data_IF_484899709667
#
_entry.id   IF_484899709667
#
_cell.length_a   1.000
_cell.length_b   1.000
_cell.length_c   1.000
_cell.angle_alpha   90.00
_cell.angle_beta   90.00
_cell.angle_gamma   90.00
#
_symmetry.space_group_name_H-M   'P 1'
#
loop_
_entity.id
_entity.type
_entity.pdbx_description
1 polymer ?
#
# COMPACT_ATOMS: atom_id res chain seq x y z
N UNK A 1 11.61 -36.05 -22.11
CA UNK A 1 10.27 -35.06 -21.60
C UNK A 1 10.62 -34.57 -20.06
N UNK A 2 10.44 -32.94 -19.95
CA UNK A 2 10.90 -32.46 -18.71
C UNK A 2 10.04 -32.04 -17.77
N UNK A 3 9.26 -32.05 -16.82
CA UNK A 3 8.63 -31.69 -15.75
C UNK A 3 8.42 -30.14 -16.08
N UNK A 4 7.52 -29.08 -15.78
CA UNK A 4 7.30 -28.25 -15.84
C UNK A 4 7.43 -27.49 -14.30
N UNK A 5 8.27 -26.06 -14.46
CA UNK A 5 9.12 -26.11 -13.12
C UNK A 5 7.87 -25.15 -12.48
N UNK A 6 8.31 -24.81 -10.89
CA UNK A 6 7.55 -24.25 -10.01
C UNK A 6 7.29 -22.83 -10.46
N UNK A 7 8.20 -22.36 -11.11
CA UNK A 7 8.03 -20.53 -11.84
C UNK A 7 7.42 -20.73 -13.00
N UNK A 8 7.16 -22.06 -13.65
CA UNK A 8 5.90 -21.41 -14.95
C UNK A 8 4.65 -21.65 -14.00
N UNK A 9 4.64 -22.91 -13.10
CA UNK A 9 3.06 -22.78 -12.91
C UNK A 9 2.52 -21.68 -12.11
N UNK A 10 3.49 -21.00 -11.09
CA UNK A 10 2.75 -19.91 -10.68
C UNK A 10 1.49 -18.57 -11.77
N UNK A 11 2.46 -19.23 -13.15
CA UNK A 11 1.59 -18.26 -13.94
C UNK A 11 -0.39 -18.40 -13.85
N UNK A 12 -0.16 -19.90 -14.09
CA UNK A 12 -1.35 -20.48 -14.24
C UNK A 12 -2.82 -20.02 -13.32
N UNK A 13 -2.44 -19.88 -12.33
CA UNK A 13 -3.22 -19.18 -11.15
C UNK A 13 -4.27 -20.77 -10.35
N UNK A 14 -3.50 -21.52 -10.31
CA UNK A 14 -4.17 -22.90 -9.82
C UNK A 14 -3.69 -22.82 -8.44
N UNK A 15 -2.84 -23.60 -7.62
CA UNK A 15 -3.10 -23.35 -6.53
C UNK A 15 -1.77 -22.07 -5.97
N UNK A 16 -1.71 -21.09 -6.93
CA UNK A 16 -0.56 -19.91 -6.37
C UNK A 16 -1.75 -18.95 -6.43
N UNK A 17 -2.98 -18.95 -6.68
CA UNK A 17 -4.26 -17.72 -5.96
C UNK A 17 -3.66 -17.34 -5.35
N UNK A 18 -3.93 -15.96 -5.22
CA UNK A 18 -3.88 -15.33 -3.97
C UNK A 18 -4.96 -15.20 -2.86
N UNK A 19 -4.82 -15.72 -1.54
CA UNK A 19 -5.99 -16.00 -0.60
C UNK A 19 -6.53 -14.95 -0.01
N UNK A 20 -7.73 -14.18 -0.71
CA UNK A 20 -8.93 -13.43 -0.57
C UNK A 20 -10.26 -13.29 0.29
N UNK A 21 -10.37 -14.47 0.90
CA UNK A 21 -11.80 -14.87 1.77
C UNK A 21 -11.46 -13.78 2.74
N UNK A 22 -10.67 -13.39 3.09
CA UNK A 22 -10.63 -12.21 4.50
C UNK A 22 -10.20 -10.83 3.86
N UNK A 23 -9.67 -10.85 2.81
CA UNK A 23 -9.95 -9.27 2.29
C UNK A 23 -10.43 -8.08 2.50
N UNK A 24 -10.12 -6.93 3.54
CA UNK A 24 -11.37 -6.12 3.96
C UNK A 24 -11.44 -5.16 2.18
N UNK A 25 -10.72 -5.47 1.40
CA UNK A 25 -11.20 -4.83 0.08
C UNK A 25 -9.94 -4.14 -0.33
N UNK A 26 -9.79 -3.40 -1.44
CA UNK A 26 -8.90 -2.76 -2.44
C UNK A 26 -8.61 -1.57 -1.93
N UNK A 27 -7.89 -1.16 -1.16
CA UNK A 27 -7.87 0.35 -0.90
C UNK A 27 -7.54 1.16 -1.96
N UNK A 28 -7.59 2.22 -2.14
CA UNK A 28 -8.10 3.20 -3.48
C UNK A 28 -7.95 4.51 -2.83
N UNK A 29 -7.47 5.42 -3.44
CA UNK A 29 -8.11 6.88 -3.44
C UNK A 29 -9.77 7.24 -3.99
N UNK A 30 -10.33 8.18 -3.59
CA UNK A 30 -11.69 8.10 -3.98
C UNK A 30 -11.64 8.56 -6.17
N UNK A 31 -12.93 8.18 -6.49
CA UNK A 31 -12.98 8.28 -8.08
C UNK A 31 -12.83 9.73 -8.10
N UNK A 32 -11.90 10.06 -8.96
CA UNK A 32 -11.44 12.11 -9.33
C UNK A 32 -13.10 12.55 -9.87
N UNK A 33 -13.36 13.56 -9.12
CA UNK A 33 -15.01 13.65 -9.42
C UNK A 33 -14.48 15.48 -10.13
N UNK A 34 -15.69 16.21 -9.91
CA UNK A 34 -15.92 17.72 -9.98
C UNK A 34 -15.78 18.22 -9.24
N UNK A 35 -15.43 17.67 -7.48
CA UNK A 35 -15.55 18.62 -6.34
C UNK A 35 -13.69 18.22 -6.33
N UNK A 36 -13.12 17.43 -6.21
CA UNK A 36 -11.89 16.96 -6.35
C UNK A 36 -10.72 17.90 -7.23
N UNK A 37 -11.71 18.23 -8.16
CA UNK A 37 -10.59 18.56 -8.98
C UNK A 37 -10.25 20.40 -9.47
N UNK A 38 -11.36 20.85 -8.72
CA UNK A 38 -11.93 22.55 -8.19
C UNK A 38 -12.11 22.64 -7.15
N UNK A 39 -12.61 21.93 -6.23
CA UNK A 39 -12.41 22.16 -4.61
C UNK A 39 -11.37 21.20 -3.59
N UNK A 40 -12.64 20.53 -2.57
CA UNK A 40 -12.40 19.56 -2.02
C UNK A 40 -13.30 19.02 -1.68
N UNK A 41 -13.04 17.58 -1.17
CA UNK A 41 -14.29 16.99 -0.55
C UNK A 41 -13.87 16.80 0.92
N UNK A 42 -14.94 16.48 1.60
CA UNK A 42 -14.30 16.11 3.43
C UNK A 42 -14.65 14.89 3.31
N UNK A 43 -14.22 13.97 3.79
CA UNK A 43 -13.88 12.56 3.96
C UNK A 43 -13.96 12.57 6.08
N UNK A 44 -14.52 11.94 6.59
CA UNK A 44 -14.34 11.31 8.23
C UNK A 44 -14.14 10.00 8.59
N UNK A 45 -13.09 9.45 8.76
CA UNK A 45 -12.63 8.36 9.48
C UNK A 45 -13.59 8.47 10.69
N UNK A 46 -14.29 7.18 10.36
CA UNK A 46 -16.01 6.52 11.16
C UNK A 46 -16.06 5.59 10.72
N UNK A 47 -16.79 4.72 11.90
CA UNK A 47 -18.06 3.84 11.58
C UNK A 47 -19.36 4.72 11.78
N UNK A 48 -20.55 4.03 10.54
CA UNK A 48 -21.78 4.64 10.80
C UNK A 48 -22.01 5.89 11.20
N UNK A 49 -22.44 6.94 10.71
CA UNK A 49 -23.29 7.85 10.87
C UNK A 49 -24.48 7.45 11.79
N UNK A 50 -24.79 6.98 12.91
CA UNK A 50 -26.49 7.04 13.45
C UNK A 50 -26.46 8.96 12.91
N UNK A 51 -28.24 8.40 12.31
CA UNK A 51 -28.77 9.82 12.06
C UNK A 51 -28.97 10.49 13.85
N UNK A 52 -28.39 11.58 13.35
CA UNK A 52 -28.72 12.85 14.06
C UNK A 52 -29.79 13.33 13.84
N UNK A 53 -30.89 13.19 14.91
CA UNK A 53 -32.03 13.77 14.16
C UNK A 53 -31.66 15.35 14.47
N UNK A 54 -32.22 16.00 13.29
CA UNK A 54 -32.56 17.43 13.40
C UNK A 54 -33.49 18.31 14.82
N UNK A 55 -33.23 17.85 15.79
CA UNK A 55 -34.28 19.17 16.92
C UNK A 55 -32.88 18.60 18.24
N UNK A 56 -32.47 19.48 18.95
CA UNK A 56 -32.67 20.52 19.72
C UNK A 56 -32.05 21.81 19.40
N UNK A 57 -32.52 22.95 18.84
CA UNK A 57 -31.78 24.21 19.40
C UNK A 57 -33.06 24.37 20.36
N UNK A 58 -32.92 25.64 21.33
CA UNK A 58 -33.73 25.62 22.69
C UNK A 58 -33.56 24.83 24.00
N UNK A 59 -32.34 25.09 25.03
CA UNK A 59 -32.55 26.21 25.59
C UNK A 59 -31.93 26.54 26.72
N UNK A 60 -31.31 27.17 27.58
CA UNK A 60 -30.70 27.85 28.52
C UNK A 60 -31.48 26.99 29.65
N UNK A 61 -30.28 26.66 31.12
CA UNK A 61 -30.52 27.16 32.08
C UNK A 61 -29.13 26.06 32.91
N UNK A 62 -28.19 26.63 33.56
CA UNK A 62 -27.35 26.53 34.85
C UNK A 62 -28.62 26.95 35.63
N UNK A 63 -28.98 26.54 36.82
CA UNK A 63 -27.70 25.64 37.94
C UNK A 63 -27.75 24.55 38.89
N UNK A 64 -26.79 23.78 39.41
CA UNK A 64 -26.64 23.69 40.68
C UNK A 64 -28.01 21.96 40.87
N UNK A 65 -27.39 21.31 41.62
CA UNK A 65 -27.93 20.00 42.10
C UNK A 65 -27.27 19.03 41.28
N UNK A 66 -26.63 17.87 41.83
CA UNK A 66 -26.42 16.11 41.86
C UNK A 66 -27.96 16.06 41.53
N UNK A 67 -27.83 14.39 40.46
CA UNK A 67 -28.10 13.50 40.40
C UNK A 67 -27.12 12.10 40.00
N UNK A 68 -26.91 11.35 40.82
CA UNK A 68 -26.12 10.21 40.82
C UNK A 68 -27.12 9.22 39.81
N UNK A 69 -26.48 9.11 38.78
CA UNK A 69 -27.23 7.80 37.98
C UNK A 69 -26.49 6.86 37.83
N UNK A 70 -26.03 6.15 38.60
CA UNK A 70 -25.46 4.48 38.66
C UNK A 70 -26.43 3.79 37.65
N UNK A 71 -26.36 3.37 36.21
CA UNK A 71 -26.65 2.46 35.62
C UNK A 71 -25.68 1.75 34.77
N UNK A 72 -25.46 0.07 35.73
CA UNK A 72 -24.68 -0.72 35.42
C UNK A 72 -24.68 -0.99 33.87
N UNK A 73 -23.57 -1.08 33.14
CA UNK A 73 -22.63 -2.01 32.48
C UNK A 73 -23.85 -2.65 31.32
N UNK A 74 -23.66 -2.15 29.74
CA UNK A 74 -24.56 -2.50 29.01
C UNK A 74 -22.81 -2.43 28.35
N UNK A 75 -21.60 -3.38 28.68
CA UNK A 75 -20.42 -3.18 28.17
C UNK A 75 -20.16 -4.67 27.39
N UNK A 76 -21.25 -3.76 26.21
CA UNK A 76 -20.92 -5.28 24.88
C UNK A 76 -19.92 -4.82 24.02
N UNK A 77 -18.80 -4.94 23.98
CA UNK A 77 -17.75 -4.75 23.27
C UNK A 77 -18.24 -3.87 21.64
N UNK A 78 -18.25 -3.11 21.16
CA UNK A 78 -18.33 -2.44 20.03
C UNK A 78 -16.57 -1.72 19.93
N UNK A 79 -16.04 -2.98 19.48
CA UNK A 79 -14.45 -2.40 19.17
C UNK A 79 -14.52 -1.85 17.59
N UNK A 80 -14.77 -0.18 18.14
CA UNK A 80 -14.39 0.64 17.21
C UNK A 80 -13.31 0.86 16.40
N UNK A 81 -12.91 0.17 15.18
CA UNK A 81 -11.81 -0.03 14.33
C UNK A 81 -11.94 0.93 12.95
N UNK A 82 -12.09 2.27 13.03
CA UNK A 82 -11.97 2.64 11.81
C UNK A 82 -10.82 2.39 10.87
N UNK A 83 -9.51 2.27 11.95
CA UNK A 83 -8.66 1.85 11.09
C UNK A 83 -8.27 0.20 11.05
N UNK A 84 -8.23 -0.05 10.40
CA UNK A 84 -8.48 -1.71 10.04
C UNK A 84 -7.62 -2.90 9.70
N UNK A 85 -7.04 -4.00 10.50
CA UNK A 85 -5.69 -4.38 9.46
C UNK A 85 -6.74 -5.61 8.78
N UNK A 86 -6.09 -5.34 7.44
CA UNK A 86 -6.09 -6.10 6.39
C UNK A 86 -5.31 -7.16 6.15
N UNK A 87 -5.92 -8.59 6.40
CA UNK A 87 -5.08 -9.72 6.28
C UNK A 87 -4.36 -10.02 4.88
N UNK A 88 -2.72 -9.87 4.94
CA UNK A 88 -2.07 -9.93 3.52
C UNK A 88 -1.35 -8.45 3.23
N UNK A 89 -1.87 -7.52 4.59
CA UNK A 89 -1.07 -6.30 4.50
C UNK A 89 0.13 -6.14 5.51
N UNK A 90 0.97 -5.67 5.48
CA UNK A 90 1.39 -4.81 6.49
C UNK A 90 0.94 -3.17 6.66
N UNK A 91 0.50 -2.64 6.23
CA UNK A 91 -0.26 -1.32 6.55
C UNK A 91 -1.99 -1.75 6.84
N UNK A 92 -1.89 -0.67 7.86
CA UNK A 92 -3.42 -0.68 7.97
C UNK A 92 -3.95 0.11 7.08
N UNK A 93 -5.68 -0.06 7.06
CA UNK A 93 -6.25 0.73 6.08
C UNK A 93 -7.46 1.57 7.16
N UNK A 94 -7.70 2.69 6.64
CA UNK A 94 -9.12 3.83 7.23
C UNK A 94 -10.03 3.49 6.32
N UNK A 95 -11.50 3.32 6.70
CA UNK A 95 -12.58 2.96 6.58
C UNK A 95 -13.10 5.10 6.81
N UNK A 96 -12.91 5.53 5.34
CA UNK A 96 -13.42 6.57 5.07
C UNK A 96 -14.90 7.09 4.28
N UNK A 97 -15.50 8.05 5.24
CA UNK A 97 -16.67 8.38 4.86
C UNK A 97 -16.99 9.72 4.13
N UNK A 98 -17.36 9.54 2.76
CA UNK A 98 -17.76 11.24 2.17
C UNK A 98 -18.77 10.89 1.62
N UNK A 99 -19.52 12.39 1.84
CA UNK A 99 -20.63 12.31 1.36
C UNK A 99 -20.95 12.32 -0.26
N UNK A 100 -21.78 11.37 -0.54
CA UNK A 100 -21.90 11.41 -2.44
C UNK A 100 -22.60 13.55 -2.53
N UNK A 101 -21.17 13.40 -3.81
CA UNK A 101 -22.07 15.47 -4.16
C UNK A 101 -23.24 15.39 -5.40
N UNK A 102 -23.61 14.17 -5.82
CA UNK A 102 -24.92 14.37 -6.13
C UNK A 102 -26.09 13.38 -5.86
N UNK A 103 -26.10 12.50 -4.55
CA UNK A 103 -27.12 11.80 -3.71
C UNK A 103 -27.18 12.23 -2.80
N UNK A 104 -28.01 11.94 -2.14
CA UNK A 104 -28.01 11.83 -0.35
C UNK A 104 -27.70 10.38 -0.35
N UNK A 105 -26.61 10.29 -0.02
CA UNK A 105 -26.04 8.71 -0.09
C UNK A 105 -24.40 9.08 1.00
N UNK A 106 -24.35 8.27 1.56
CA UNK A 106 -22.65 7.72 2.07
C UNK A 106 -22.02 7.24 1.24
N UNK A 107 -21.15 7.46 0.72
CA UNK A 107 -19.71 6.52 -0.20
C UNK A 107 -19.06 6.14 1.59
N UNK A 108 -18.53 4.89 1.42
CA UNK A 108 -17.69 4.27 2.34
C UNK A 108 -16.11 4.36 1.08
N UNK A 109 -15.38 4.43 1.42
CA UNK A 109 -13.73 4.28 0.84
C UNK A 109 -12.64 3.33 1.68
N UNK A 110 -11.80 2.70 1.04
CA UNK A 110 -11.06 2.18 1.74
C UNK A 110 -10.21 2.70 1.66
N UNK A 111 -9.17 3.64 2.21
CA UNK A 111 -8.00 4.30 2.05
C UNK A 111 -6.86 3.37 2.78
N UNK A 112 -5.44 3.69 2.60
CA UNK A 112 -4.60 3.01 3.38
C UNK A 112 -3.73 4.58 4.14
N UNK A 113 -3.83 3.91 5.37
CA UNK A 113 -3.56 4.53 6.72
C UNK A 113 -2.36 5.37 6.79
N UNK A 114 -1.81 6.54 6.58
CA UNK A 114 -0.92 7.14 6.81
C UNK A 114 -0.53 7.10 8.70
N UNK A 115 0.88 7.45 8.82
CA UNK A 115 1.00 7.37 10.32
C UNK A 115 0.09 8.62 10.47
N UNK A 116 0.19 8.84 11.70
CA UNK A 116 -0.59 9.95 12.81
C UNK A 116 -2.07 9.92 12.09
N UNK A 117 -2.61 9.23 11.29
CA UNK A 117 -4.21 9.16 11.42
C UNK A 117 -4.53 8.88 12.42
N UNK A 118 -6.14 9.28 12.72
CA UNK A 118 -6.70 8.71 13.72
C UNK A 118 -8.51 8.88 13.32
N UNK A 119 -9.00 8.05 14.57
CA UNK A 119 -10.48 7.89 14.52
C UNK A 119 -11.25 9.22 14.72
N UNK A 120 -12.30 9.64 13.56
CA UNK A 120 -12.42 10.83 14.04
C UNK A 120 -12.36 11.51 12.73
N UNK A 121 -10.85 12.00 12.44
CA UNK A 121 -10.28 12.78 11.52
C UNK A 121 -10.86 12.86 10.49
N UNK A 122 -11.06 14.50 10.06
CA UNK A 122 -11.65 14.55 8.69
C UNK A 122 -10.14 14.86 7.86
N UNK A 123 -10.61 13.85 6.41
CA UNK A 123 -9.93 14.22 5.63
C UNK A 123 -10.14 15.15 4.72
N UNK A 124 -9.24 15.78 3.35
CA UNK A 124 -9.67 16.88 3.24
C UNK A 124 -8.99 16.24 1.43
N UNK A 125 -9.93 15.76 0.18
CA UNK A 125 -9.39 15.48 -1.12
C UNK A 125 -9.65 16.49 -1.67
N UNK A 126 -8.94 16.88 -2.28
CA UNK A 126 -8.79 17.84 -4.02
C UNK A 126 -7.91 19.10 -3.86
N UNK A 127 -8.06 19.88 -5.23
CA UNK A 127 -6.66 21.12 -5.20
C UNK A 127 -7.06 22.05 -4.34
N UNK A 128 -7.92 22.16 -3.80
CA UNK A 128 -7.95 23.46 -3.04
C UNK A 128 -7.84 22.78 -1.08
N UNK A 129 -7.50 22.08 -0.95
CA UNK A 129 -7.01 20.94 0.21
C UNK A 129 -6.10 21.64 1.20
N UNK A 130 -6.18 21.71 2.25
CA UNK A 130 -5.11 22.08 2.84
C UNK A 130 -3.85 20.97 3.03
N UNK A 131 -2.35 21.42 3.38
CA UNK A 131 -1.14 20.33 3.13
C UNK A 131 -1.22 19.92 4.95
N UNK A 132 -2.10 18.97 5.29
CA UNK A 132 -2.15 18.43 6.11
C UNK A 132 -1.55 16.93 6.34
N UNK A 133 -1.34 15.98 7.59
CA UNK A 133 -1.02 14.50 7.42
C UNK A 133 -2.91 13.80 7.17
N UNK A 134 -2.81 13.11 5.92
CA UNK A 134 -4.07 12.48 5.26
C UNK A 134 -4.96 13.23 4.41
N UNK A 135 -4.54 14.57 4.28
CA UNK A 135 -5.56 14.93 3.20
C UNK A 135 -4.55 14.49 1.75
N UNK A 136 -5.62 14.64 0.67
CA UNK A 136 -5.02 14.00 -0.97
C UNK A 136 -5.17 14.96 -1.69
N UNK A 137 -3.94 15.74 -2.61
CA UNK A 137 -3.91 17.00 -2.88
C UNK A 137 -3.34 16.89 -4.02
N UNK A 138 -3.31 17.10 -5.32
CA UNK A 138 -2.45 17.23 -6.58
C UNK A 138 -0.66 17.04 -6.27
N UNK A 139 0.07 16.21 -6.79
CA UNK A 139 1.45 16.77 -6.61
C UNK A 139 1.92 17.83 -6.94
N UNK A 140 1.46 18.60 -8.04
CA UNK A 140 1.66 19.79 -8.16
C UNK A 140 1.59 21.20 -7.74
N UNK A 141 0.59 20.89 -6.43
CA UNK A 141 0.61 21.83 -5.17
C UNK A 141 1.09 21.86 -3.93
N UNK A 142 1.78 20.78 -3.90
CA UNK A 142 2.49 20.43 -2.73
C UNK A 142 3.50 21.34 -2.78
N UNK A 143 4.29 21.76 -1.86
CA UNK A 143 5.66 22.08 -1.89
C UNK A 143 6.73 20.89 -1.96
N UNK A 144 7.56 21.57 -2.47
CA UNK A 144 8.96 20.48 -2.89
C UNK A 144 9.85 20.21 -1.58
N UNK A 145 10.52 19.00 -1.45
CA UNK A 145 10.20 18.11 -0.16
C UNK A 145 9.46 17.55 0.62
N UNK A 146 8.38 17.84 0.09
CA UNK A 146 6.76 17.09 0.55
C UNK A 146 7.40 15.77 0.91
N UNK A 147 6.76 14.92 2.16
CA UNK A 147 6.33 13.52 1.95
C UNK A 147 5.24 13.06 1.82
N UNK A 148 4.90 11.96 0.76
CA UNK A 148 4.08 11.64 0.19
C UNK A 148 3.73 9.85 0.25
N UNK A 149 2.44 9.66 0.45
CA UNK A 149 2.22 8.05 -0.03
C UNK A 149 0.50 7.94 -0.74
N UNK A 150 0.81 6.56 -1.50
CA UNK A 150 -0.24 6.26 -2.41
C UNK A 150 -0.72 7.50 -3.29
N UNK A 151 0.47 7.59 -4.09
CA UNK A 151 0.88 7.97 -4.99
C UNK A 151 0.20 7.65 -6.29
N UNK A 152 -0.48 8.40 -7.68
CA UNK A 152 -0.76 8.19 -8.40
C UNK A 152 0.39 7.96 -9.43
N UNK A 153 0.21 6.85 -10.58
CA UNK A 153 1.00 7.23 -11.72
C UNK A 153 0.86 7.56 -13.04
N UNK A 154 -0.83 7.41 -13.20
CA UNK A 154 -1.64 8.20 -13.94
C UNK A 154 -2.57 8.74 -13.46
N UNK A 155 -2.77 10.30 -13.56
CA UNK A 155 -4.33 10.84 -13.35
C UNK A 155 -5.36 10.37 -12.83
N UNK A 156 -5.71 10.04 -11.94
CA UNK A 156 -7.48 9.48 -12.03
C UNK A 156 -7.41 7.71 -11.31
N UNK A 157 -5.47 7.24 -11.46
CA UNK A 157 -5.66 5.89 -11.41
C UNK A 157 -5.80 5.49 -9.55
N UNK A 158 -6.11 6.35 -8.87
CA UNK A 158 -6.74 5.78 -7.47
C UNK A 158 -5.34 5.59 -6.37
N UNK A 159 -4.28 5.79 -6.77
CA UNK A 159 -2.94 5.06 -6.12
C UNK A 159 -2.50 3.94 -6.39
N UNK A 160 -0.68 3.88 -6.97
CA UNK A 160 -0.44 3.07 -7.16
C UNK A 160 0.75 3.08 -6.88
N UNK A 161 1.66 4.02 -6.99
CA UNK A 161 2.97 3.99 -5.89
C UNK A 161 2.74 4.37 -4.13
N UNK A 162 3.95 3.97 -3.64
CA UNK A 162 4.25 4.18 -2.22
C UNK A 162 3.14 3.77 -1.15
N UNK A 163 2.93 2.24 -1.59
CA UNK A 163 1.46 1.65 -0.73
C UNK A 163 2.14 0.55 0.34
N UNK A 164 3.20 0.55 0.57
CA UNK A 164 3.81 -0.39 1.99
C UNK A 164 3.78 0.38 2.64
N UNK A 165 4.07 -0.56 3.79
CA UNK A 165 3.90 -0.12 5.25
C UNK A 165 5.39 0.95 5.29
N UNK A 166 5.50 1.51 5.72
CA UNK A 166 6.71 2.39 5.88
C UNK A 166 6.87 3.30 4.80
N UNK A 167 7.01 3.00 3.32
CA UNK A 167 7.07 3.03 2.65
C UNK A 167 6.64 5.21 2.23
N UNK A 168 7.53 5.94 1.93
CA UNK A 168 7.31 6.94 1.05
C UNK A 168 7.63 7.37 -0.06
N UNK A 169 7.12 8.10 -0.59
CA UNK A 169 7.73 8.93 -1.96
C UNK A 169 7.92 10.57 -1.27
N UNK A 170 9.24 11.50 -2.10
CA UNK A 170 9.36 12.32 -1.83
C UNK A 170 9.13 13.37 -3.12
N UNK A 171 8.28 14.68 -3.01
CA UNK A 171 8.91 15.40 -4.28
C UNK A 171 9.91 16.22 -4.16
N UNK A 172 10.48 15.81 -5.45
CA UNK A 172 11.59 16.49 -5.31
C UNK A 172 11.64 18.31 -6.20
N UNK A 173 10.97 18.08 -7.56
CA UNK A 173 10.92 19.40 -8.17
C UNK A 173 9.71 19.64 -8.49
N UNK A 174 8.99 20.59 -9.26
CA UNK A 174 7.95 21.25 -10.12
C UNK A 174 8.52 21.92 -11.28
N UNK A 175 7.88 21.10 -12.61
CA UNK A 175 8.06 21.79 -13.66
C UNK A 175 6.99 22.62 -14.19
N UNK A 176 6.63 24.18 -13.90
CA UNK A 176 5.83 24.28 -14.23
C UNK A 176 4.98 24.76 -15.41
N UNK A 177 5.78 24.71 -16.87
CA UNK A 177 5.91 24.45 -18.26
C UNK A 177 5.21 23.27 -19.07
N UNK A 178 5.83 22.38 -18.44
CA UNK A 178 5.59 20.93 -18.80
C UNK A 178 4.42 20.30 -18.17
N UNK A 179 3.98 20.81 -16.81
CA UNK A 179 2.83 20.57 -16.14
C UNK A 179 3.35 18.79 -15.74
N UNK A 180 4.25 18.90 -15.06
CA UNK A 180 4.99 17.83 -14.44
C UNK A 180 5.61 17.94 -13.29
N UNK A 181 5.93 16.79 -12.87
CA UNK A 181 6.45 16.36 -11.70
C UNK A 181 7.52 15.18 -10.99
N UNK A 182 8.50 15.58 -10.68
CA UNK A 182 9.75 14.75 -10.15
C UNK A 182 9.49 14.21 -8.90
N UNK A 183 9.37 13.12 -8.81
CA UNK A 183 9.25 12.20 -7.69
C UNK A 183 10.22 11.21 -7.44
N UNK A 184 10.78 11.37 -5.80
CA UNK A 184 11.74 10.23 -5.72
C UNK A 184 11.14 8.98 -5.07
N UNK A 185 10.89 8.05 -5.58
CA UNK A 185 10.45 6.80 -5.66
C UNK A 185 10.85 5.93 -3.90
N UNK A 186 10.67 5.47 -3.34
CA UNK A 186 11.06 4.48 -2.38
C UNK A 186 12.12 3.58 -2.47
N UNK A 187 12.29 3.32 -3.46
CA UNK A 187 13.64 2.62 -4.38
C UNK A 187 14.55 3.51 -4.63
N UNK A 188 14.61 4.57 -4.47
CA UNK A 188 15.78 5.50 -4.64
C UNK A 188 15.48 6.11 -5.82
N UNK A 189 14.87 5.57 -6.95
CA UNK A 189 14.34 5.83 -8.79
C UNK A 189 13.47 7.18 -8.31
N UNK A 190 14.17 8.15 -9.41
CA UNK A 190 13.65 9.59 -9.67
C UNK A 190 12.52 9.07 -10.75
N UNK A 191 11.34 9.88 -10.48
CA UNK A 191 10.49 9.69 -11.42
C UNK A 191 9.97 10.37 -11.71
N UNK A 192 9.23 11.10 -13.00
CA UNK A 192 8.65 12.32 -13.71
C UNK A 192 7.14 12.01 -13.68
N UNK A 193 6.15 12.35 -13.38
CA UNK A 193 4.78 12.32 -13.45
C UNK A 193 3.90 13.51 -13.49
N UNK A 194 2.68 13.72 -14.04
CA UNK A 194 1.75 14.83 -14.19
C UNK A 194 1.82 14.99 -13.03
N UNK A 195 2.10 16.38 -12.87
CA UNK A 195 1.71 17.15 -11.70
C UNK A 195 0.12 17.37 -10.87
N UNK A 196 -1.05 16.66 -12.08
CA UNK A 196 -2.47 16.52 -11.59
C UNK A 196 -2.57 15.34 -10.69
N UNK A 197 -1.28 14.21 -10.98
CA UNK A 197 -1.56 13.05 -10.27
C UNK A 197 -1.68 13.22 -8.61
N UNK A 198 -3.20 12.65 -7.73
CA UNK A 198 -2.98 12.85 -6.65
C UNK A 198 -1.85 12.24 -5.80
N UNK A 199 -2.09 12.36 -4.26
CA UNK A 199 -1.00 12.09 -3.45
C UNK A 199 -1.15 11.96 -2.21
N UNK A 200 -1.52 11.32 -1.39
CA UNK A 200 -1.71 11.60 0.19
C UNK A 200 -0.64 12.08 0.88
N UNK A 201 0.06 12.92 1.36
CA UNK A 201 0.21 13.60 2.73
C UNK A 201 0.97 12.99 3.50
N UNK A 202 2.22 12.64 3.73
CA UNK A 202 2.56 11.58 5.02
C UNK A 202 3.30 10.42 4.07
N UNK A 203 3.98 9.18 5.70
CA UNK A 203 4.16 7.90 5.58
C UNK A 203 3.27 6.94 5.71
N UNK A 204 3.20 5.85 4.97
CA UNK A 204 2.10 4.70 4.85
C UNK A 204 2.56 4.25 6.83
N UNK A 205 1.30 4.14 7.45
CA UNK A 205 1.36 3.95 8.64
C UNK A 205 2.36 1.92 8.88
N UNK A 206 2.67 1.55 10.28
CA UNK A 206 3.06 0.22 9.85
C UNK A 206 4.56 0.07 9.34
N UNK A 207 5.76 0.96 9.54
CA UNK A 207 6.84 1.62 9.28
C UNK A 207 7.96 0.00 10.51
N UNK A 208 8.67 -0.13 10.15
CA UNK A 208 9.55 -1.00 11.06
C UNK A 208 9.56 -2.11 10.82
N UNK A 209 8.12 -2.53 10.94
CA UNK A 209 7.36 -4.14 10.90
C UNK A 209 8.99 -5.59 10.08
N UNK A 210 9.86 -4.74 9.50
CA UNK A 210 10.93 -5.67 8.60
C UNK A 210 12.08 -5.31 9.24
N UNK A 211 12.60 -4.97 10.41
CA UNK A 211 13.15 -4.48 11.68
C UNK A 211 13.53 -5.90 12.67
N UNK A 212 12.50 -6.22 12.29
CA UNK A 212 12.05 -7.28 13.95
C UNK A 212 12.08 -9.14 13.09
N UNK A 213 13.42 -9.66 13.35
CA UNK A 213 13.73 -11.10 12.34
C UNK A 213 12.54 -12.25 12.97
N UNK A 214 12.21 -12.36 11.42
CA UNK A 214 11.14 -13.81 11.84
C UNK A 214 12.09 -15.16 12.30
N UNK A 215 12.37 -14.93 13.82
CA UNK A 215 13.15 -16.09 14.52
C UNK A 215 12.09 -17.65 14.06
N UNK A 216 11.04 -18.06 14.04
CA UNK A 216 10.50 -19.05 14.11
C UNK A 216 9.56 -19.59 12.57
N UNK A 217 10.17 -20.42 11.95
CA UNK A 217 9.21 -20.81 10.42
C UNK A 217 7.78 -21.06 10.66
N UNK A 218 7.22 -21.34 11.92
CA UNK A 218 5.81 -21.36 12.31
C UNK A 218 5.31 -19.90 11.97
N UNK A 219 5.99 -18.62 12.07
CA UNK A 219 5.54 -17.21 12.00
C UNK A 219 5.75 -16.78 10.57
N UNK A 220 6.58 -17.65 9.83
CA UNK A 220 6.59 -17.52 8.44
C UNK A 220 5.50 -17.81 7.64
N UNK A 221 5.18 -19.20 7.90
CA UNK A 221 3.89 -19.72 7.55
C UNK A 221 2.65 -19.49 7.76
N UNK A 222 2.22 -18.66 8.83
CA UNK A 222 1.35 -17.96 9.19
C UNK A 222 1.33 -16.54 8.19
N UNK A 223 2.50 -15.94 7.95
CA UNK A 223 2.97 -14.63 7.08
C UNK A 223 2.31 -15.06 5.99
N UNK A 224 2.17 -16.03 4.94
CA UNK A 224 2.13 -16.79 3.72
C UNK A 224 0.88 -17.56 3.90
N UNK A 225 0.44 -17.62 4.79
CA UNK A 225 -0.87 -18.44 4.63
C UNK A 225 -2.27 -17.08 4.52
N UNK A 226 -1.71 -15.80 4.91
CA UNK A 226 -2.28 -14.65 4.38
C UNK A 226 -2.21 -13.78 3.17
N UNK A 227 -1.41 -14.89 1.94
CA UNK A 227 -1.24 -14.09 0.95
C UNK A 227 -1.41 -15.17 -0.12
N UNK A 228 -0.26 -15.60 -0.62
CA UNK A 228 -0.50 -17.08 -1.50
C UNK A 228 0.49 -17.86 -0.98
N UNK A 229 -0.15 -18.75 -1.39
CA UNK A 229 0.98 -19.91 -1.39
C UNK A 229 2.40 -19.86 -1.75
N UNK A 230 3.93 -19.51 -1.46
CA UNK A 230 5.04 -19.50 -2.03
C UNK A 230 5.73 -19.68 -0.69
N UNK A 231 5.43 -20.26 0.06
CA UNK A 231 6.48 -20.83 1.11
C UNK A 231 5.49 -21.97 1.45
N UNK A 232 6.30 -22.95 1.87
CA UNK A 232 8.28 -22.93 1.89
C UNK A 232 8.40 -22.97 0.34
N UNK A 233 9.95 -22.57 0.30
CA UNK A 233 10.43 -22.47 -0.64
C UNK A 233 11.93 -23.70 -0.99
N UNK A 234 11.49 -24.62 -1.98
CA UNK A 234 12.19 -26.05 -1.97
C UNK A 234 13.74 -25.29 -2.90
N UNK A 235 14.96 -25.42 -2.70
CA UNK A 235 15.94 -25.50 -3.67
C UNK A 235 15.67 -25.72 -4.74
N UNK A 236 16.46 -25.31 -6.07
CA UNK A 236 16.11 -26.17 -7.12
C UNK A 236 17.10 -27.28 -7.16
N UNK A 237 18.37 -27.27 -6.33
CA UNK A 237 19.45 -27.96 -6.21
C UNK A 237 19.26 -29.36 -5.73
N UNK A 238 18.00 -29.28 -4.51
CA UNK A 238 17.50 -30.08 -4.26
C UNK A 238 16.74 -31.12 -4.45
N UNK A 239 16.30 -30.36 -6.18
CA UNK A 239 15.32 -31.22 -6.58
C UNK A 239 15.99 -32.24 -7.66
N UNK A 240 15.77 -33.19 -8.61
CA UNK A 240 15.71 -33.68 -9.70
C UNK A 240 16.10 -33.09 -11.00
N UNK A 241 16.40 -33.74 -11.83
CA UNK A 241 16.85 -32.99 -13.03
C UNK A 241 15.56 -32.64 -13.89
N UNK A 242 14.68 -33.36 -13.95
CA UNK A 242 13.21 -33.43 -14.57
C UNK A 242 12.56 -32.46 -14.09
N UNK A 243 12.55 -31.89 -12.59
CA UNK A 243 12.25 -31.08 -11.86
C UNK A 243 12.29 -29.37 -12.14
N UNK A 244 14.20 -29.31 -11.69
CA UNK A 244 14.59 -28.26 -11.82
C UNK A 244 15.75 -28.17 -12.82
N UNK A 245 16.33 -27.28 -13.82
CA UNK A 245 17.41 -26.99 -14.24
C UNK A 245 18.61 -26.65 -13.68
N UNK A 246 18.37 -26.98 -12.49
CA UNK A 246 19.77 -26.85 -11.16
C UNK A 246 19.61 -28.49 -10.32
N UNK A 247 18.92 -29.11 -10.53
CA UNK A 247 18.74 -30.44 -10.06
C UNK A 247 19.19 -31.48 -10.23
N UNK A 248 19.69 -32.76 -9.93
CA UNK A 248 20.04 -33.72 -10.22
C UNK A 248 21.71 -33.69 -9.89
N UNK A 249 22.69 -34.75 -10.06
CA UNK A 249 23.89 -35.56 -9.89
C UNK A 249 24.24 -36.05 -8.70
N UNK A 250 25.12 -36.73 -8.37
CA UNK A 250 25.73 -37.00 -7.20
C UNK A 250 26.16 -36.22 -6.03
N UNK A 251 26.33 -35.06 -6.57
CA UNK A 251 26.76 -33.93 -5.59
C UNK A 251 25.59 -32.60 -5.92
N UNK A 252 25.20 -32.09 -5.09
CA UNK A 252 24.31 -30.72 -4.88
C UNK A 252 25.31 -29.56 -5.35
N UNK A 253 25.13 -29.28 -6.49
CA UNK A 253 25.73 -27.82 -7.25
C UNK A 253 24.91 -27.53 -8.49
N UNK A 254 25.43 -26.49 -9.28
CA UNK A 254 24.56 -25.92 -9.89
C UNK A 254 24.77 -26.62 -11.59
N UNK A 255 25.99 -27.06 -11.49
CA UNK A 255 26.95 -27.68 -12.48
C UNK A 255 26.97 -26.62 -14.08
N UNK A 256 26.31 -25.69 -14.12
CA UNK A 256 26.28 -24.32 -14.85
C UNK A 256 26.24 -23.25 -14.39
N UNK A 257 26.96 -21.96 -15.47
CA UNK A 257 26.68 -20.48 -14.57
C UNK A 257 25.18 -20.42 -14.47
N UNK A 258 24.68 -19.62 -13.39
CA UNK A 258 23.64 -18.76 -13.23
C UNK A 258 23.22 -18.04 -13.09
N UNK A 259 23.89 -17.28 -14.33
CA UNK A 259 23.16 -15.91 -14.81
C UNK A 259 22.65 -16.34 -15.85
N UNK A 260 21.33 -15.70 -16.33
CA UNK A 260 20.78 -16.61 -17.39
C UNK A 260 20.29 -15.46 -18.17
N UNK A 261 20.10 -15.07 -19.60
CA UNK A 261 19.84 -13.67 -20.39
C UNK A 261 18.36 -13.96 -20.38
N UNK A 262 18.31 -12.34 -20.96
CA UNK A 262 16.43 -11.88 -20.51
C UNK A 262 15.84 -12.63 -21.46
N UNK A 263 16.02 -13.12 -22.59
CA UNK A 263 15.57 -13.88 -23.71
C UNK A 263 15.57 -15.26 -23.66
N UNK A 264 15.96 -15.61 -22.50
CA UNK A 264 15.78 -16.81 -22.13
C UNK A 264 14.65 -17.39 -21.89
N UNK A 265 14.18 -18.66 -22.29
CA UNK A 265 12.70 -19.47 -22.66
C UNK A 265 12.34 -19.58 -21.16
N UNK A 266 11.40 -19.75 -21.07
CA UNK A 266 9.99 -19.29 -19.69
C UNK A 266 10.68 -20.88 -18.35
N UNK A 267 11.21 -22.15 -19.25
CA UNK A 267 11.71 -23.78 -18.30
C UNK A 267 13.20 -22.99 -17.81
N UNK A 268 13.84 -22.21 -18.48
CA UNK A 268 15.36 -21.70 -18.84
C UNK A 268 15.29 -21.03 -17.67
N UNK A 269 14.93 -19.70 -17.61
CA UNK A 269 14.90 -18.43 -17.18
C UNK A 269 14.79 -18.80 -15.69
N UNK A 270 15.90 -19.34 -15.30
CA UNK A 270 16.09 -19.82 -13.95
C UNK A 270 17.36 -18.76 -12.96
N UNK A 271 17.88 -18.57 -12.17
CA UNK A 271 19.34 -17.97 -11.54
C UNK A 271 19.19 -16.96 -11.05
N UNK A 272 19.94 -16.04 -11.74
CA UNK A 272 20.36 -14.73 -11.48
C UNK A 272 20.05 -13.83 -12.83
N UNK A 273 18.55 -13.84 -13.24
CA UNK A 273 18.29 -13.27 -14.55
C UNK A 273 18.67 -11.86 -15.14
N UNK A 274 19.03 -11.68 -15.98
CA UNK A 274 19.89 -10.70 -16.54
C UNK A 274 20.57 -9.91 -15.50
N UNK A 275 21.58 -10.83 -14.35
CA UNK A 275 22.58 -9.80 -13.92
C UNK A 275 23.56 -9.07 -14.59
N UNK A 276 23.40 -8.28 -14.16
CA UNK A 276 25.02 -6.92 -14.68
C UNK A 276 25.90 -7.52 -13.72
N UNK A 277 25.90 -7.76 -12.54
CA UNK A 277 26.77 -7.92 -11.22
C UNK A 277 26.21 -8.63 -10.65
N UNK A 278 27.44 -9.89 -9.97
CA UNK A 278 27.10 -10.81 -9.08
C UNK A 278 28.14 -10.69 -8.04
N UNK A 279 27.72 -11.56 -6.77
CA UNK A 279 28.52 -11.13 -5.66
C UNK A 279 27.91 -10.59 -4.65
N UNK A 280 29.00 -10.08 -3.55
CA UNK A 280 28.08 -9.35 -2.10
C UNK A 280 28.87 -7.86 -2.38
N UNK A 281 27.53 -6.70 -2.72
CA UNK A 281 28.23 -5.58 -2.70
C UNK A 281 28.95 -4.74 -1.41
N UNK A 282 30.42 -4.86 -2.04
CA UNK A 282 31.55 -4.35 -1.07
C UNK A 282 31.39 -2.81 -1.36
N UNK A 283 31.31 -2.07 -0.16
CA UNK A 283 31.26 -0.49 -0.55
C UNK A 283 29.95 0.48 -0.87
N UNK A 284 29.61 1.64 -1.76
CA UNK A 284 28.64 2.39 -2.03
C UNK A 284 27.42 1.68 -2.42
N UNK A 285 26.25 2.26 -2.42
CA UNK A 285 25.08 1.67 -3.39
C UNK A 285 25.64 2.29 -4.59
N UNK A 286 25.81 1.79 -5.56
CA UNK A 286 25.90 2.22 -6.86
C UNK A 286 24.37 2.63 -7.08
N UNK A 287 24.10 4.20 -7.04
CA UNK A 287 22.99 4.33 -7.60
C UNK A 287 23.04 4.86 -9.16
N UNK A 288 22.05 3.83 -9.74
CA UNK A 288 22.11 3.44 -10.91
C UNK A 288 21.77 4.61 -11.44
N UNK A 289 22.65 5.67 -11.73
CA UNK A 289 22.60 6.80 -12.82
C UNK A 289 22.40 6.22 -14.29
N UNK A 290 21.27 5.85 -14.49
CA UNK A 290 20.89 6.13 -15.54
C UNK A 290 21.18 7.74 -16.43
N UNK A 291 21.55 7.52 -17.58
CA UNK A 291 21.71 8.54 -18.45
C UNK A 291 20.45 8.74 -18.51
N UNK A 292 19.48 10.16 -18.21
CA UNK A 292 18.94 10.87 -18.95
C UNK A 292 19.84 11.79 -19.84
N UNK A 293 19.70 11.08 -20.97
CA UNK A 293 20.31 11.52 -22.17
C UNK A 293 18.89 11.24 -23.00
#
# INVERSE_FOLDING_TARGET
MGRVIRAQRKGAGSVFRSHTKHRKGAPRLRALDFAERHGYIKGVVKENPTPVHPTEILTSISPSTAVELNTTSALANYATEDIIHDPGRGAPLAMVHFRDPYRFKTRKELFIAPEGMYTGQFLYCGKRANLQIGNVMPVGTMPEGTIVCNLEEKTGDRGRLARASGNYATVIAHNPDTKKTRVKLPSGAKKVIPSNNRAMVGIVAGGGRIDKPILKAGRAYHKYKAKRNCWPKVRGVAMNPVEHPHGGGNHQHIGKASTVKRGTSAGRKIGLIAARRTGRIRGGKTDTKKGDD
#
